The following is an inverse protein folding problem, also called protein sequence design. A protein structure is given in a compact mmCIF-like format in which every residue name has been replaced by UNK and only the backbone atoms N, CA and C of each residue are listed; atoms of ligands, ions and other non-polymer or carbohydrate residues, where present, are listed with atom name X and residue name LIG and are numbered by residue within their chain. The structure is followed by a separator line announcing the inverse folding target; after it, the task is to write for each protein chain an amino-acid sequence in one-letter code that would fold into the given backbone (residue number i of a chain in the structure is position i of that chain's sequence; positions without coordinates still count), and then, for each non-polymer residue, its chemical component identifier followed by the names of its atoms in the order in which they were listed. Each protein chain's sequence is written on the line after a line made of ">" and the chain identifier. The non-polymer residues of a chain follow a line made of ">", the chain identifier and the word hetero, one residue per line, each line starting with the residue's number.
data_IF_345957978545
#
_entry.id   IF_345957978545
#
_cell.length_a   1.000
_cell.length_b   1.000
_cell.length_c   1.000
_cell.angle_alpha   90.00
_cell.angle_beta   90.00
_cell.angle_gamma   90.00
#
_symmetry.space_group_name_H-M   'P 1'
#
loop_
_entity.id
_entity.type
_entity.pdbx_description
1 polymer ?
#
# COMPACT_ATOMS: atom_id res chain seq x y z
N UNK A 1 -30.48 41.39 48.04
CA UNK A 1 -31.46 40.88 46.32
C UNK A 1 -29.95 40.57 45.44
N UNK A 2 -29.97 39.59 44.91
CA UNK A 2 -29.19 39.25 44.08
C UNK A 2 -29.73 39.97 42.62
N UNK A 3 -29.65 40.92 42.24
CA UNK A 3 -29.74 41.60 40.45
C UNK A 3 -29.74 40.10 39.71
N UNK A 4 -31.42 39.76 39.46
CA UNK A 4 -31.50 39.02 38.39
C UNK A 4 -30.58 38.89 37.16
N UNK A 5 -30.85 40.31 36.95
CA UNK A 5 -29.80 40.72 35.66
C UNK A 5 -28.53 40.64 35.47
N UNK A 6 -28.05 40.66 36.65
CA UNK A 6 -26.92 40.03 37.02
C UNK A 6 -26.09 38.82 36.87
N UNK A 7 -27.30 37.92 37.27
CA UNK A 7 -26.77 36.50 37.67
C UNK A 7 -26.86 36.10 36.00
N UNK A 8 -27.78 36.24 35.44
CA UNK A 8 -28.59 35.71 34.04
C UNK A 8 -27.12 36.42 33.15
N UNK A 9 -26.19 37.45 33.25
CA UNK A 9 -25.19 38.03 32.40
C UNK A 9 -24.55 37.00 32.59
N UNK A 10 -24.13 36.24 34.09
CA UNK A 10 -22.92 35.88 34.85
C UNK A 10 -22.64 34.07 34.01
N UNK A 11 -24.67 33.26 33.99
CA UNK A 11 -24.81 32.51 33.15
C UNK A 11 -24.23 32.48 31.94
N UNK A 12 -24.45 32.99 31.40
CA UNK A 12 -24.71 33.09 30.10
C UNK A 12 -22.93 33.68 29.45
N UNK A 13 -21.99 34.14 30.34
CA UNK A 13 -20.48 34.40 30.08
C UNK A 13 -20.13 33.29 30.42
N UNK A 14 -20.56 32.19 31.58
CA UNK A 14 -19.72 31.10 31.93
C UNK A 14 -20.65 29.89 30.99
N UNK A 15 -21.73 29.72 30.26
CA UNK A 15 -21.99 29.02 28.86
C UNK A 15 -21.09 28.90 27.65
N UNK A 16 -20.71 30.53 27.42
CA UNK A 16 -20.10 30.99 26.72
C UNK A 16 -18.84 30.87 26.66
N UNK A 17 -18.16 30.79 28.13
CA UNK A 17 -16.54 30.41 28.20
C UNK A 17 -16.62 28.34 28.22
N UNK A 18 -17.69 27.86 29.06
CA UNK A 18 -17.70 26.61 28.89
C UNK A 18 -17.82 26.06 27.09
N UNK A 19 -18.69 26.81 26.09
CA UNK A 19 -18.67 26.22 24.98
C UNK A 19 -17.16 26.59 24.14
N UNK A 20 -16.33 27.62 24.24
CA UNK A 20 -15.31 27.89 23.89
C UNK A 20 -14.02 26.83 24.74
N UNK A 21 -14.70 26.33 25.56
CA UNK A 21 -13.46 25.34 26.28
C UNK A 21 -13.96 24.17 25.49
N UNK A 22 -15.11 23.66 25.44
CA UNK A 22 -15.46 22.24 24.74
C UNK A 22 -14.84 22.79 23.10
N UNK A 23 -15.24 23.54 22.79
CA UNK A 23 -14.88 23.74 20.86
C UNK A 23 -13.46 23.65 20.93
N UNK A 24 -12.65 24.05 21.95
CA UNK A 24 -11.28 24.01 21.97
C UNK A 24 -10.89 22.66 22.31
N UNK A 25 -10.58 21.92 23.15
CA UNK A 25 -10.63 20.65 23.52
C UNK A 25 -11.03 19.47 22.37
N UNK A 26 -12.62 19.94 21.98
CA UNK A 26 -12.88 19.42 20.76
C UNK A 26 -11.88 19.16 19.25
N UNK A 27 -11.72 20.61 18.86
CA UNK A 27 -10.79 20.66 18.23
C UNK A 27 -9.12 20.24 17.93
N UNK A 28 -8.90 20.19 19.64
CA UNK A 28 -7.26 19.93 19.52
C UNK A 28 -7.16 18.83 19.46
N UNK A 29 -7.54 17.33 18.63
CA UNK A 29 -6.47 16.46 17.72
C UNK A 29 -5.84 16.78 16.71
N UNK A 30 -5.02 17.38 16.41
CA UNK A 30 -3.94 17.69 16.35
C UNK A 30 -3.37 16.57 15.44
N UNK A 31 -4.22 16.42 14.16
CA UNK A 31 -3.85 15.39 13.24
C UNK A 31 -2.59 15.78 12.51
N UNK A 32 -1.15 14.54 12.46
CA UNK A 32 -0.21 14.64 11.49
C UNK A 32 -0.33 14.48 10.05
N UNK A 33 0.25 15.07 9.20
CA UNK A 33 -0.42 14.71 8.13
C UNK A 33 1.07 14.40 7.22
N UNK A 34 1.60 13.33 6.63
CA UNK A 34 2.54 13.35 5.75
C UNK A 34 2.07 12.79 4.36
N UNK A 35 2.72 13.09 3.25
CA UNK A 35 2.34 12.68 1.83
C UNK A 35 2.86 13.09 0.92
N UNK A 36 2.91 12.16 -0.21
CA UNK A 36 3.74 12.05 -1.56
C UNK A 36 3.32 11.27 -2.29
N UNK A 37 4.17 11.11 -3.64
CA UNK A 37 3.76 10.36 -5.29
C UNK A 37 3.91 8.99 -5.32
N UNK A 38 3.67 7.80 -5.53
CA UNK A 38 3.78 6.80 -5.78
C UNK A 38 3.40 6.36 -6.79
N UNK A 39 3.73 4.88 -7.33
CA UNK A 39 2.96 3.64 -8.22
C UNK A 39 2.03 4.57 -9.08
N UNK A 40 2.11 5.83 -9.35
CA UNK A 40 1.37 6.70 -10.50
C UNK A 40 0.38 7.59 -9.75
N UNK A 41 0.19 7.61 -8.34
CA UNK A 41 -1.10 8.02 -7.75
C UNK A 41 -0.18 9.04 -6.34
N UNK A 42 -0.90 9.74 -5.30
CA UNK A 42 -0.68 9.99 -4.09
C UNK A 42 -1.00 9.04 -3.17
N UNK A 43 0.14 9.43 -2.05
CA UNK A 43 -0.07 8.11 -0.90
C UNK A 43 -0.23 9.37 0.24
N UNK A 44 -0.61 9.54 1.29
CA UNK A 44 -0.79 9.92 2.72
C UNK A 44 -1.15 8.88 3.77
N UNK A 45 -0.68 9.88 4.81
CA UNK A 45 -0.65 9.10 6.36
C UNK A 45 -0.86 10.13 7.11
N UNK A 46 -2.09 9.89 7.37
CA UNK A 46 -2.73 10.42 8.61
C UNK A 46 -2.44 10.16 9.92
N UNK A 47 -1.92 11.07 11.25
CA UNK A 47 -2.04 10.41 12.20
C UNK A 47 -2.31 11.52 13.83
N UNK A 48 -2.85 10.63 14.36
CA UNK A 48 -2.40 11.70 16.06
C UNK A 48 -1.70 11.73 16.97
N UNK A 49 -0.47 11.32 16.56
CA UNK A 49 0.79 11.36 16.77
C UNK A 49 1.50 12.13 15.89
N UNK A 50 2.93 12.85 16.39
CA UNK A 50 3.51 13.42 15.39
C UNK A 50 4.72 12.59 14.78
N UNK A 51 4.72 12.46 13.35
CA UNK A 51 5.09 12.06 12.41
C UNK A 51 6.44 12.62 12.34
N UNK A 52 7.60 12.62 12.74
CA UNK A 52 8.91 13.23 12.58
C UNK A 52 9.64 12.72 10.96
N UNK A 53 9.93 13.62 11.00
CA UNK A 53 11.16 13.54 9.27
C UNK A 53 11.67 12.19 9.01
N UNK A 54 12.28 11.42 9.82
CA UNK A 54 12.55 10.40 10.00
C UNK A 54 12.21 9.19 9.51
N UNK A 55 10.48 9.23 10.23
CA UNK A 55 9.20 8.09 9.43
C UNK A 55 8.96 8.37 8.42
N UNK A 56 8.80 9.71 7.85
CA UNK A 56 8.38 10.30 6.69
C UNK A 56 9.35 9.78 5.67
N UNK A 57 10.30 9.89 5.53
CA UNK A 57 11.73 9.13 5.07
C UNK A 57 11.86 7.38 4.72
N UNK A 58 11.60 7.42 6.12
CA UNK A 58 11.64 5.74 6.35
C UNK A 58 10.29 5.10 5.71
N UNK A 59 9.46 5.46 5.37
CA UNK A 59 7.65 5.11 4.69
C UNK A 59 7.73 5.16 3.23
N UNK A 60 8.79 6.74 2.55
CA UNK A 60 9.60 6.99 1.46
C UNK A 60 10.20 5.71 0.40
N UNK A 61 10.85 4.90 2.28
CA UNK A 61 11.86 4.19 1.18
C UNK A 61 11.16 2.76 1.29
N UNK A 62 10.27 2.42 2.34
CA UNK A 62 9.25 1.31 1.87
C UNK A 62 8.55 1.17 0.64
N UNK A 63 8.00 2.45 -0.04
CA UNK A 63 7.22 2.81 -1.14
C UNK A 63 8.28 2.47 -1.87
N UNK A 64 9.27 3.02 -2.00
CA UNK A 64 10.23 2.56 -3.00
C UNK A 64 10.94 1.34 -3.54
N UNK A 65 11.20 0.54 -2.51
CA UNK A 65 11.81 -0.32 -2.67
C UNK A 65 10.47 -1.28 -3.07
N UNK A 66 9.11 -1.32 -2.72
CA UNK A 66 8.01 -1.89 -2.90
C UNK A 66 8.03 -1.66 -4.78
N UNK A 67 8.16 -0.41 -4.89
CA UNK A 67 8.08 0.06 -6.10
C UNK A 67 9.12 -0.72 -7.67
N UNK A 68 10.53 -0.81 -6.47
CA UNK A 68 11.57 -1.66 -7.51
C UNK A 68 11.49 -2.91 -7.41
N UNK A 69 11.12 -3.16 -6.43
CA UNK A 69 10.10 -5.35 -6.13
C UNK A 69 9.32 -5.26 -7.58
N UNK A 70 8.42 -4.33 -7.58
CA UNK A 70 6.47 -5.08 -8.06
C UNK A 70 6.41 -4.35 -9.35
N UNK A 71 6.45 -3.32 -9.64
CA UNK A 71 6.65 -2.21 -10.69
C UNK A 71 6.56 -3.05 -12.09
N UNK A 72 5.53 -3.11 -13.22
CA UNK A 72 5.65 -3.72 -14.33
C UNK A 72 5.87 -2.38 -15.26
N UNK A 73 6.04 -1.37 -14.63
CA UNK A 73 6.81 0.03 -15.56
C UNK A 73 7.72 0.37 -15.76
N UNK A 74 9.01 -0.16 -14.65
CA UNK A 74 10.34 0.12 -14.02
C UNK A 74 11.29 -1.50 -15.04
N UNK A 75 11.83 -1.61 -16.05
CA UNK A 75 12.35 -2.56 -16.73
C UNK A 75 13.36 -2.78 -15.81
N UNK A 76 14.02 -2.43 -15.01
CA UNK A 76 14.78 -2.79 -14.00
C UNK A 76 14.14 -3.32 -12.30
N UNK A 77 12.51 -3.20 -12.73
CA UNK A 77 12.39 -4.11 -11.53
C UNK A 77 12.63 -5.57 -11.61
N UNK A 78 12.51 -6.04 -10.17
CA UNK A 78 13.00 -7.15 -9.53
C UNK A 78 11.83 -8.07 -10.99
N UNK A 79 10.63 -7.50 -10.74
CA UNK A 79 9.17 -8.53 -11.04
C UNK A 79 9.50 -8.69 -12.89
N UNK A 80 9.97 -7.36 -13.01
CA UNK A 80 10.43 -7.17 -15.05
C UNK A 80 11.76 -8.57 -14.63
N UNK A 81 12.75 -8.43 -14.12
CA UNK A 81 13.71 -9.65 -14.45
C UNK A 81 13.09 -10.97 -14.19
N UNK A 82 12.42 -11.29 -13.32
CA UNK A 82 11.72 -12.03 -13.17
C UNK A 82 10.80 -12.52 -14.71
N UNK A 83 9.80 -11.67 -14.71
CA UNK A 83 9.20 -11.32 -16.13
C UNK A 83 10.38 -12.33 -17.76
N UNK A 84 11.14 -11.72 -17.47
CA UNK A 84 12.24 -11.55 -18.90
C UNK A 84 13.01 -12.85 -18.55
N UNK A 85 12.92 -13.67 -16.97
CA UNK A 85 13.95 -14.87 -16.87
C UNK A 85 13.44 -15.80 -17.78
N UNK A 86 14.31 -17.27 -17.95
CA UNK A 86 14.61 -18.28 -18.50
C UNK A 86 13.12 -18.99 -17.68
N UNK A 87 12.66 -19.44 -18.20
CA UNK A 87 11.31 -20.43 -18.20
C UNK A 87 12.13 -22.14 -17.27
N UNK A 88 11.47 -22.83 -17.10
CA UNK A 88 11.74 -24.12 -16.26
C UNK A 88 13.01 -23.86 -15.21
N UNK A 89 13.58 -23.11 -14.85
CA UNK A 89 14.42 -22.17 -14.23
C UNK A 89 14.53 -21.81 -12.79
N UNK A 90 15.20 -21.98 -11.66
CA UNK A 90 14.97 -21.13 -10.31
C UNK A 90 15.35 -19.67 -10.43
N UNK A 91 15.04 -18.73 -10.04
CA UNK A 91 15.28 -17.38 -10.11
C UNK A 91 14.84 -17.02 -8.93
N UNK A 92 16.34 -16.92 -7.65
CA UNK A 92 15.89 -16.58 -6.62
C UNK A 92 15.37 -14.81 -6.88
N UNK A 93 14.63 -14.57 -5.48
CA UNK A 93 14.29 -13.21 -5.47
C UNK A 93 14.18 -13.39 -3.75
N UNK A 94 13.96 -11.61 -3.73
CA UNK A 94 13.91 -11.06 -2.26
C UNK A 94 13.06 -11.49 -1.69
N UNK A 95 13.14 -11.15 -0.62
CA UNK A 95 11.82 -12.27 0.59
C UNK A 95 10.64 -11.66 0.31
N UNK A 96 10.74 -9.89 0.26
CA UNK A 96 9.39 -9.41 -0.33
C UNK A 96 8.80 -9.59 -1.08
N UNK A 97 9.81 -10.02 -2.29
CA UNK A 97 8.79 -10.14 -3.58
C UNK A 97 8.28 -11.95 -3.66
N UNK A 98 9.07 -12.87 -2.93
CA UNK A 98 8.34 -14.32 -2.68
C UNK A 98 7.28 -14.09 -1.49
N UNK A 99 7.14 -13.58 -0.39
CA UNK A 99 6.17 -13.19 0.28
C UNK A 99 4.70 -12.83 -0.84
N UNK A 100 4.80 -11.35 -1.76
CA UNK A 100 3.80 -11.06 -2.64
C UNK A 100 3.12 -12.01 -3.83
N UNK A 101 4.50 -13.36 -3.91
CA UNK A 101 3.79 -14.02 -4.85
C UNK A 101 3.46 -15.12 -4.22
N UNK A 102 4.22 -15.66 -2.76
CA UNK A 102 3.11 -16.68 -1.75
C UNK A 102 1.76 -15.85 -1.72
N UNK A 103 1.56 -14.48 -1.07
CA UNK A 103 0.33 -14.09 -0.80
C UNK A 103 -0.95 -14.75 -2.17
N UNK A 104 -0.39 -13.83 -2.95
CA UNK A 104 -0.95 -13.80 -4.49
C UNK A 104 -1.58 -15.29 -4.81
N UNK A 105 -0.75 -16.38 -4.44
CA UNK A 105 -0.93 -17.68 -4.95
C UNK A 105 -2.06 -18.02 -3.90
N UNK A 106 -2.14 -17.75 -2.88
CA UNK A 106 -3.30 -18.27 -2.08
C UNK A 106 -4.37 -17.44 -2.06
N UNK A 107 -5.07 -16.45 -2.61
CA UNK A 107 -5.50 -15.50 -3.23
C UNK A 107 -6.21 -16.02 -4.46
N UNK A 108 -5.23 -16.62 -5.39
CA UNK A 108 -5.76 -17.01 -6.63
C UNK A 108 -6.49 -18.52 -6.30
N UNK A 109 -5.94 -19.41 -5.08
CA UNK A 109 -6.69 -20.33 -4.87
C UNK A 109 -7.86 -20.02 -4.32
N UNK A 110 -8.03 -19.31 -2.66
CA UNK A 110 -9.22 -18.97 -2.50
C UNK A 110 -10.58 -18.11 -3.12
N UNK A 111 -10.08 -17.36 -4.42
CA UNK A 111 -10.88 -17.12 -5.41
C UNK A 111 -11.11 -17.68 -6.60
N UNK A 112 -10.99 -19.24 -6.28
CA UNK A 112 -10.93 -20.06 -7.26
C UNK A 112 -10.62 -19.92 -8.55
N UNK A 113 -9.25 -19.15 -8.62
CA UNK A 113 -8.74 -19.00 -9.98
C UNK A 113 -9.21 -17.44 -10.40
N UNK A 114 -9.91 -16.87 -9.90
CA UNK A 114 -10.94 -15.65 -10.57
C UNK A 114 -9.68 -14.43 -10.15
N UNK A 115 -8.67 -14.41 -9.48
CA UNK A 115 -7.53 -13.80 -8.98
C UNK A 115 -6.47 -14.47 -9.40
N UNK A 116 -5.99 -13.49 -10.76
CA UNK A 116 -4.15 -14.45 -11.68
C UNK A 116 -3.64 -13.30 -11.94
N UNK A 117 -2.42 -13.20 -11.52
CA UNK A 117 -1.31 -12.44 -11.28
C UNK A 117 -0.45 -12.83 -12.90
N UNK A 118 -0.81 -14.02 -13.21
CA UNK A 118 0.25 -14.00 -14.46
C UNK A 118 -0.56 -13.98 -15.90
N UNK A 119 -1.63 -12.99 -15.53
CA UNK A 119 -2.21 -12.39 -17.26
C UNK A 119 -1.34 -11.03 -17.40
N UNK A 120 -0.18 -11.03 -17.00
CA UNK A 120 0.59 -9.54 -16.89
C UNK A 120 0.55 -9.38 -19.15
N UNK A 121 1.18 -10.61 -19.38
CA UNK A 121 1.23 -10.10 -21.01
C UNK A 121 -0.36 -9.85 -21.73
N UNK A 122 -1.01 -9.80 -20.94
CA UNK A 122 -2.65 -9.20 -21.50
C UNK A 122 -3.10 -7.88 -20.88
N UNK A 123 -2.10 -7.79 -19.91
CA UNK A 123 -2.40 -6.39 -18.95
C UNK A 123 -1.65 -5.43 -20.01
N UNK A 124 -0.33 -5.68 -20.46
CA UNK A 124 0.54 -5.20 -21.62
C UNK A 124 -0.18 -4.70 -22.71
N UNK A 125 -0.70 -5.61 -23.27
CA UNK A 125 -1.72 -5.71 -24.67
C UNK A 125 -2.70 -4.68 -24.50
N UNK A 126 -3.07 -4.58 -23.27
CA UNK A 126 -4.44 -3.57 -23.05
C UNK A 126 -3.89 -2.70 -22.66
N UNK A 127 -2.66 -1.64 -23.07
CA UNK A 127 -1.91 -0.29 -22.33
C UNK A 127 -1.68 -0.45 -20.79
N UNK A 128 -1.62 -1.41 -19.84
CA UNK A 128 -1.39 -1.27 -18.44
C UNK A 128 0.19 -1.62 -17.93
N UNK A 129 0.76 -1.46 -19.56
CA UNK A 129 2.48 -1.37 -19.01
C UNK A 129 2.93 -0.63 -20.04
N UNK A 130 4.29 -0.35 -19.75
CA UNK A 130 5.11 0.58 -21.01
C UNK A 130 5.98 -0.23 -22.00
N UNK A 131 5.96 -1.71 -21.60
CA UNK A 131 6.34 -2.24 -22.80
C UNK A 131 5.59 -3.08 -23.13
N UNK A 132 5.01 -2.43 -24.60
CA UNK A 132 3.69 -2.61 -25.38
C UNK A 132 4.49 -3.51 -26.63
N UNK A 133 4.34 -4.60 -27.02
CA UNK A 133 4.41 -5.68 -27.38
C UNK A 133 3.12 -5.55 -28.07
N UNK A 134 2.69 -4.94 -29.37
CA UNK A 134 1.78 -4.94 -29.97
C UNK A 134 1.27 -6.41 -30.31
N UNK A 135 2.21 -7.42 -30.73
CA UNK A 135 1.51 -8.64 -31.09
C UNK A 135 1.61 -9.63 -29.90
N UNK A 136 0.87 -9.42 -28.38
CA UNK A 136 1.06 -10.71 -27.54
C UNK A 136 -0.12 -11.59 -28.26
N UNK A 137 0.40 -12.09 -28.95
CA UNK A 137 -0.45 -13.69 -30.20
C UNK A 137 -0.19 -14.57 -29.23
N UNK A 138 0.44 -15.12 -28.37
CA UNK A 138 0.43 -16.28 -27.44
C UNK A 138 0.86 -15.72 -25.76
N UNK A 139 -0.71 -15.77 -25.37
CA UNK A 139 -0.59 -15.70 -23.92
C UNK A 139 -0.95 -17.53 -23.70
N UNK A 140 0.45 -18.27 -23.16
CA UNK A 140 0.56 -19.71 -22.85
C UNK A 140 -0.74 -20.08 -21.98
N UNK A 141 -1.13 -21.82 -22.47
CA UNK A 141 -3.14 -21.98 -22.19
C UNK A 141 -2.14 -22.21 -20.32
N UNK A 142 -0.91 -23.03 -19.98
CA UNK A 142 -0.29 -23.02 -19.09
C UNK A 142 0.69 -21.96 -18.38
N UNK A 143 -0.01 -21.67 -17.40
CA UNK A 143 0.51 -20.29 -17.09
C UNK A 143 0.72 -20.85 -15.42
N UNK A 144 1.78 -21.70 -14.96
CA UNK A 144 1.33 -22.15 -13.46
C UNK A 144 3.25 -21.87 -12.63
N UNK A 145 3.17 -21.29 -11.88
CA UNK A 145 4.70 -21.01 -11.01
C UNK A 145 4.36 -21.84 -10.29
N UNK A 146 5.96 -22.47 -9.61
CA UNK A 146 5.97 -22.66 -8.08
C UNK A 146 6.95 -21.99 -7.52
N UNK A 147 7.02 -21.76 -6.28
CA UNK A 147 7.84 -21.22 -5.32
C UNK A 147 8.87 -21.99 -4.47
N UNK A 148 9.66 -22.07 -4.07
CA UNK A 148 10.44 -22.44 -3.36
C UNK A 148 11.13 -21.90 -1.94
N UNK A 149 10.57 -22.27 -1.05
CA UNK A 149 10.84 -21.88 0.49
C UNK A 149 12.27 -21.48 0.97
N UNK A 150 13.02 -22.47 0.56
CA UNK A 150 14.47 -22.66 1.31
C UNK A 150 15.43 -22.03 0.37
N UNK A 151 15.34 -21.50 -0.80
CA UNK A 151 16.31 -20.86 -1.54
C UNK A 151 15.39 -19.21 -1.77
N UNK A 152 14.26 -19.00 -1.41
CA UNK A 152 13.40 -17.79 -2.23
C UNK A 152 13.38 -17.70 -3.50
N UNK A 153 13.00 -18.66 -4.19
CA UNK A 153 12.69 -18.55 -5.51
C UNK A 153 11.76 -18.80 -6.26
N UNK A 154 11.64 -18.77 -7.66
CA UNK A 154 10.09 -18.75 -8.41
C UNK A 154 10.54 -19.40 -9.82
N UNK A 155 10.02 -20.37 -10.29
CA UNK A 155 10.23 -21.31 -11.35
C UNK A 155 8.64 -20.81 -12.30
N UNK A 156 8.68 -20.56 -13.50
CA UNK A 156 7.58 -20.39 -14.45
C UNK A 156 7.55 -21.56 -15.37
N UNK A 157 6.65 -22.50 -15.08
CA UNK A 157 6.38 -23.05 -16.41
C UNK A 157 6.39 -23.16 -17.72
N UNK A 158 5.99 -21.57 -17.90
CA UNK A 158 5.97 -20.90 -19.69
C UNK A 158 6.01 -19.27 -19.59
N UNK A 159 6.35 -19.00 -20.86
CA UNK A 159 6.48 -17.21 -21.02
C UNK A 159 5.90 -16.31 -20.68
N UNK A 160 4.80 -16.78 -19.68
CA UNK A 160 3.72 -15.72 -19.18
C UNK A 160 4.85 -14.65 -18.14
N UNK A 161 3.90 -13.53 -17.75
CA UNK A 161 4.16 -12.48 -17.20
C UNK A 161 3.59 -11.99 -16.08
N UNK A 162 4.35 -11.73 -15.02
CA UNK A 162 3.11 -11.57 -13.31
C UNK A 162 3.07 -9.81 -13.84
N UNK A 163 1.79 -9.45 -13.35
CA UNK A 163 0.95 -8.67 -12.99
C UNK A 163 0.95 -8.61 -11.82
N UNK A 164 1.61 -7.28 -10.91
CA UNK A 164 1.79 -7.26 -9.50
C UNK A 164 0.81 -6.29 -9.16
N UNK A 165 0.37 -5.03 -10.24
CA UNK A 165 -0.03 -3.93 -10.33
C UNK A 165 -1.60 -3.67 -8.61
N UNK A 166 -2.14 -5.07 -8.75
CA UNK A 166 -3.26 -5.14 -8.09
C UNK A 166 -3.13 -5.91 -6.59
N UNK A 167 -1.85 -6.36 -6.09
CA UNK A 167 -1.57 -6.28 -4.99
C UNK A 167 -0.02 -5.73 -4.17
N UNK A 168 0.30 -5.12 -5.06
CA UNK A 168 1.44 -4.45 -5.38
C UNK A 168 1.03 -2.94 -3.85
N UNK A 169 -0.03 -2.53 -4.02
CA UNK A 169 -0.38 -1.25 -3.47
C UNK A 169 -0.74 -1.28 -1.74
N UNK A 170 -1.57 -2.86 -2.25
CA UNK A 170 -2.12 -3.16 -0.36
C UNK A 170 -0.66 -4.11 0.19
N UNK A 171 0.10 -4.41 -0.06
CA UNK A 171 1.34 -5.20 -0.03
C UNK A 171 2.39 -3.62 0.74
N UNK A 172 2.07 -2.19 0.22
CA UNK A 172 2.67 -1.27 0.63
C UNK A 172 2.22 -0.77 1.52
N UNK A 173 1.07 -0.68 1.87
CA UNK A 173 -0.22 -0.03 3.18
C UNK A 173 0.29 -1.05 4.35
N UNK A 174 0.25 -2.65 4.05
CA UNK A 174 0.31 -3.29 4.88
C UNK A 174 2.25 -3.43 5.85
N UNK A 175 2.78 -2.75 5.09
CA UNK A 175 4.40 -2.91 5.33
C UNK A 175 4.41 -1.12 5.91
N UNK A 176 4.17 -0.31 5.30
CA UNK A 176 3.93 0.84 6.31
C UNK A 176 2.97 0.91 7.69
N UNK A 177 1.91 0.17 7.08
CA UNK A 177 1.21 -0.28 8.71
C UNK A 177 1.96 -0.72 9.88
N UNK A 178 2.78 -1.96 9.67
CA UNK A 178 3.68 -2.84 10.53
C UNK A 178 4.82 -1.46 11.01
N UNK A 179 5.46 -1.08 10.00
CA UNK A 179 6.27 0.38 10.29
C UNK A 179 6.02 1.08 11.50
N UNK A 180 4.77 1.60 11.03
CA UNK A 180 4.28 2.32 11.77
C UNK A 180 3.89 1.63 13.54
N UNK A 181 3.26 0.96 13.86
CA UNK A 181 2.88 0.00 14.73
C UNK A 181 4.27 -0.21 15.23
N UNK A 182 5.34 -0.86 14.86
CA UNK A 182 6.73 -1.09 15.62
C UNK A 182 7.57 0.55 16.10
N UNK A 183 6.79 1.42 15.65
CA UNK A 183 7.27 2.77 15.92
C UNK A 183 6.63 3.45 17.01
N UNK A 184 5.77 2.92 17.61
CA UNK A 184 4.64 3.48 18.48
C UNK A 184 3.63 4.66 18.03
N UNK A 185 3.26 4.87 16.45
CA UNK A 185 2.63 5.55 16.02
C UNK A 185 1.19 4.93 15.84
N UNK A 186 0.22 4.51 16.56
CA UNK A 186 -0.94 3.37 16.68
C UNK A 186 -2.14 3.97 15.96
N UNK A 187 -2.04 5.68 16.02
CA UNK A 187 -3.64 5.78 15.58
C UNK A 187 -2.97 6.15 14.32
N UNK A 188 -3.14 5.74 13.37
CA UNK A 188 -3.02 6.12 11.72
C UNK A 188 -3.94 5.46 10.48
N UNK A 189 -4.04 6.37 9.86
CA UNK A 189 -5.04 6.42 8.88
C UNK A 189 -3.87 6.34 7.24
N UNK A 190 -3.42 5.56 6.91
CA UNK A 190 -3.22 5.11 5.32
C UNK A 190 -3.28 5.19 4.14
N UNK A 191 -3.32 6.40 3.31
CA UNK A 191 -4.29 5.73 1.88
C UNK A 191 -2.70 6.00 0.55
N UNK A 192 -3.30 4.80 -0.22
CA UNK A 192 -2.58 5.04 -1.29
C UNK A 192 -3.36 4.66 -2.42
N UNK A 193 -3.85 6.00 -3.17
CA UNK A 193 -4.55 5.59 -4.63
C UNK A 193 -6.15 5.16 -4.44
N UNK A 194 -6.96 5.68 -3.31
CA UNK A 194 -8.05 4.90 -3.23
C UNK A 194 -8.04 3.35 -2.01
N UNK A 195 -6.66 2.82 -1.82
CA UNK A 195 -6.68 2.17 -1.02
C UNK A 195 -6.47 2.57 0.67
N UNK A 196 -7.26 2.48 1.36
CA UNK A 196 -7.68 2.88 2.67
C UNK A 196 -7.17 2.11 3.75
N UNK A 197 -6.46 2.10 4.64
CA UNK A 197 -6.53 1.48 6.06
C UNK A 197 -6.54 2.41 7.11
N UNK A 198 -7.73 2.22 8.16
CA UNK A 198 -7.60 2.98 9.15
C UNK A 198 -7.85 2.14 10.77
N UNK A 199 -6.81 2.77 11.41
CA UNK A 199 -6.52 2.37 12.72
C UNK A 199 -7.08 2.74 13.53
N UNK A 200 -7.70 3.09 14.89
CA UNK A 200 -8.25 4.19 15.56
C UNK A 200 -8.81 3.50 16.71
N UNK A 201 -8.78 3.27 17.97
CA UNK A 201 -9.43 3.22 18.99
C UNK A 201 -10.23 3.88 19.64
#
# INVERSE_FOLDING_TARGET
>A
MINRYLLSKCLALLVGLFCIFFAYNFNSKNTHQVSGYAYGTTWSITSTEFIADHHEKNIQKIINDIDMMASNYKSDSEIAIVNNGPINTDITVSDGLFDILSISKQVSKVSNGYYDITLGKVSSSMGFSPNFEKNVTNNPLNRSYALNKNNKSVIKSSAFWFDLSSIAKGYAVQRIHTYLLNNNLLNHLIDIGLLTIELGS
#
